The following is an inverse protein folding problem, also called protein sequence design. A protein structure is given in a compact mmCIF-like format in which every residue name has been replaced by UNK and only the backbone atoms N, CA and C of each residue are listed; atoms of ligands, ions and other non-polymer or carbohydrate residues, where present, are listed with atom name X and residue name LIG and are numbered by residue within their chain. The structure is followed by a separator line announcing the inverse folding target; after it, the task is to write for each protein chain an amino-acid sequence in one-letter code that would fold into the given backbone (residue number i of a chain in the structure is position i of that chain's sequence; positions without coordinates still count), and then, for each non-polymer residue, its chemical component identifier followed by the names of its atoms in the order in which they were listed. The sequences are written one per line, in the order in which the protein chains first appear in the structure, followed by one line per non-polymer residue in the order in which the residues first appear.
data_IF_479064335394
#
_entry.id   IF_479064335394
#
_cell.length_a   1.000
_cell.length_b   1.000
_cell.length_c   1.000
_cell.angle_alpha   90.00
_cell.angle_beta   90.00
_cell.angle_gamma   90.00
#
_symmetry.space_group_name_H-M   'P 1'
#
loop_
_entity.id
_entity.type
_entity.pdbx_description
1 polymer ?
#
# COMPACT_ATOMS: atom_id res chain seq x y z
N UNK A 1 -6.21 -7.66 4.12
CA UNK A 1 -4.51 -7.34 4.23
C UNK A 1 -4.02 -8.21 5.64
N UNK A 2 -2.93 -8.79 5.84
CA UNK A 2 -2.58 -9.02 7.03
C UNK A 2 -3.14 -7.84 8.10
N UNK A 3 -3.55 -8.08 9.10
CA UNK A 3 -4.08 -6.69 9.67
C UNK A 3 -3.42 -7.80 11.33
N UNK A 4 -3.01 -6.74 12.13
CA UNK A 4 -3.24 -6.70 13.64
C UNK A 4 -4.38 -6.69 14.18
N UNK A 5 -5.38 -7.48 14.34
CA UNK A 5 -6.08 -7.61 14.81
C UNK A 5 -6.86 -7.15 15.87
N UNK A 6 -6.73 -5.65 16.63
CA UNK A 6 -6.00 -4.86 17.72
C UNK A 6 -6.24 -3.42 17.24
N UNK A 7 -6.61 -2.57 18.10
CA UNK A 7 -7.05 -1.32 17.75
C UNK A 7 -5.44 -0.67 18.81
N UNK A 8 -5.24 0.37 18.03
CA UNK A 8 -3.93 1.18 18.62
C UNK A 8 -3.42 1.08 19.45
N UNK A 9 -4.73 1.58 21.13
CA UNK A 9 -4.06 1.38 22.26
C UNK A 9 -4.10 -0.16 22.67
N UNK A 10 -4.56 -0.99 22.44
CA UNK A 10 -4.55 -2.33 22.66
C UNK A 10 -2.83 -2.85 22.04
N UNK A 11 -2.68 -3.02 20.96
CA UNK A 11 -1.27 -2.96 20.78
C UNK A 11 -0.02 -2.31 21.29
N UNK A 12 -0.41 -0.80 21.58
CA UNK A 12 0.75 -0.23 22.55
C UNK A 12 0.52 -1.20 24.19
N UNK A 13 -0.38 -1.20 24.53
CA UNK A 13 -0.63 -2.24 25.63
C UNK A 13 -0.21 -2.92 25.68
N UNK A 14 0.07 -4.17 24.41
CA UNK A 14 0.57 -5.23 24.58
C UNK A 14 2.27 -5.23 24.61
N UNK A 15 2.77 -3.81 23.19
CA UNK A 15 3.84 -3.77 23.64
C UNK A 15 4.31 -3.42 24.84
N UNK A 16 3.74 -2.57 25.65
CA UNK A 16 4.04 -2.01 26.99
C UNK A 16 4.94 -3.52 28.04
N UNK A 17 3.52 -4.64 27.68
CA UNK A 17 3.48 -5.87 28.45
C UNK A 17 4.61 -6.80 28.35
N UNK A 18 4.11 -7.16 27.13
CA UNK A 18 5.57 -8.35 26.87
C UNK A 18 6.99 -7.72 25.86
N UNK A 19 7.10 -6.40 26.43
CA UNK A 19 8.43 -5.88 25.20
C UNK A 19 8.64 -6.22 24.17
N UNK A 20 8.99 -5.26 23.43
CA UNK A 20 8.86 -4.98 21.83
C UNK A 20 10.25 -6.27 20.95
N UNK A 21 10.94 -7.18 21.57
CA UNK A 21 11.31 -8.20 21.07
C UNK A 21 10.29 -9.38 21.17
N UNK A 22 9.80 -9.40 22.10
CA UNK A 22 8.37 -10.48 22.47
C UNK A 22 7.24 -10.37 21.61
N UNK A 23 6.76 -8.73 21.50
CA UNK A 23 5.93 -8.70 20.82
C UNK A 23 5.87 -9.07 19.33
N UNK A 24 6.72 -8.20 18.49
CA UNK A 24 7.60 -8.72 17.04
C UNK A 24 7.41 -9.82 16.71
N UNK A 25 7.62 -10.80 17.59
CA UNK A 25 8.19 -12.37 17.13
C UNK A 25 6.25 -13.01 17.08
N UNK A 26 5.71 -12.95 18.19
CA UNK A 26 4.38 -12.98 18.55
C UNK A 26 3.35 -12.22 17.36
N UNK A 27 3.62 -11.19 16.73
CA UNK A 27 2.85 -10.54 15.60
C UNK A 27 3.22 -11.30 14.69
N UNK A 28 4.81 -11.38 14.35
CA UNK A 28 4.94 -12.17 13.02
C UNK A 28 4.23 -13.70 12.47
N UNK A 29 4.11 -14.17 13.98
CA UNK A 29 3.97 -15.60 14.07
C UNK A 29 2.08 -15.53 13.68
N UNK A 30 1.39 -14.47 14.31
CA UNK A 30 0.09 -14.45 13.49
C UNK A 30 -0.22 -14.14 12.05
N UNK A 31 0.83 -13.14 11.71
CA UNK A 31 0.96 -13.31 10.19
C UNK A 31 0.95 -14.46 9.32
N UNK A 32 1.86 -14.94 9.97
CA UNK A 32 2.24 -16.74 9.21
C UNK A 32 1.21 -17.52 9.35
N UNK A 33 0.60 -17.76 10.61
CA UNK A 33 -0.71 -18.34 10.82
C UNK A 33 -1.71 -18.04 9.87
N UNK A 34 -2.09 -16.96 10.22
CA UNK A 34 -3.48 -16.22 9.28
C UNK A 34 -2.90 -16.55 7.56
N UNK A 35 -2.09 -16.50 7.29
CA UNK A 35 -1.58 -16.22 5.62
C UNK A 35 -0.97 -17.59 4.99
N UNK A 36 -0.51 -17.90 6.10
CA UNK A 36 0.51 -19.05 5.46
C UNK A 36 1.92 -18.94 5.52
N UNK A 37 2.46 -17.63 4.81
CA UNK A 37 3.79 -17.26 4.93
C UNK A 37 3.79 -15.77 5.30
N UNK A 38 4.85 -14.65 5.93
CA UNK A 38 4.81 -13.71 5.95
C UNK A 38 5.75 -13.11 5.06
N UNK A 39 5.36 -11.26 4.62
CA UNK A 39 6.35 -11.26 3.72
C UNK A 39 8.04 -11.04 3.84
N UNK A 40 8.82 -11.02 3.72
CA UNK A 40 9.80 -11.09 3.83
C UNK A 40 10.43 -9.87 4.60
N UNK A 41 9.72 -8.76 3.99
CA UNK A 41 10.19 -7.25 4.43
C UNK A 41 9.48 -7.48 6.25
N UNK A 42 9.04 -8.14 6.64
CA UNK A 42 8.79 -8.58 8.22
C UNK A 42 9.69 -9.69 8.58
N UNK A 43 9.92 -10.61 8.16
CA UNK A 43 11.01 -11.50 8.48
C UNK A 43 12.20 -10.47 8.71
N UNK A 44 12.67 -9.74 7.34
CA UNK A 44 14.08 -9.06 8.16
C UNK A 44 13.61 -8.16 8.74
N UNK A 45 12.90 -7.06 9.21
CA UNK A 45 12.64 -5.97 9.99
C UNK A 45 12.69 -6.73 11.60
N UNK A 46 12.27 -8.44 12.05
CA UNK A 46 12.10 -9.18 13.20
C UNK A 46 13.63 -9.06 13.86
N UNK A 47 14.72 -8.64 13.38
CA UNK A 47 16.54 -8.04 13.49
C UNK A 47 16.27 -6.91 14.37
N UNK A 48 14.85 -5.91 14.10
CA UNK A 48 15.03 -4.39 14.46
C UNK A 48 13.32 -4.51 15.29
N UNK A 49 13.10 -5.27 16.19
CA UNK A 49 11.85 -5.16 16.92
C UNK A 49 10.74 -3.89 16.91
N UNK A 50 11.34 -2.69 17.16
CA UNK A 50 11.10 -1.75 17.02
C UNK A 50 10.42 -1.08 15.71
N UNK A 51 11.45 -1.43 14.95
CA UNK A 51 11.35 -1.06 13.27
C UNK A 51 9.75 -1.79 13.13
N UNK A 52 9.89 -3.03 13.21
CA UNK A 52 8.67 -4.31 13.08
C UNK A 52 7.40 -3.63 13.54
N UNK A 53 7.42 -3.11 14.92
CA UNK A 53 6.64 -3.32 15.73
C UNK A 53 5.68 -1.77 15.05
N UNK A 54 6.71 -0.86 15.10
CA UNK A 54 6.38 0.76 14.14
C UNK A 54 5.85 0.37 12.98
N UNK A 55 6.11 -0.04 12.09
CA UNK A 55 5.44 -0.24 10.93
C UNK A 55 4.46 -1.13 10.42
N UNK A 56 3.88 -2.21 11.12
CA UNK A 56 3.02 -3.00 11.46
C UNK A 56 1.82 -1.87 12.04
N UNK A 57 2.04 -0.77 12.90
CA UNK A 57 0.96 -0.17 13.93
C UNK A 57 0.91 1.06 12.67
N UNK A 58 1.40 1.52 11.82
CA UNK A 58 1.25 2.61 11.05
C UNK A 58 0.21 1.62 10.13
N UNK A 59 0.97 0.88 9.54
CA UNK A 59 0.17 -0.28 8.33
C UNK A 59 -1.41 -0.13 8.80
N UNK A 60 -1.52 -0.81 10.54
CA UNK A 60 -2.58 -0.68 10.72
C UNK A 60 -3.73 0.32 10.78
N UNK A 61 -2.80 1.63 11.32
CA UNK A 61 -3.68 2.56 11.28
C UNK A 61 -3.91 3.13 9.90
N UNK A 62 -3.32 3.05 9.04
CA UNK A 62 -3.31 3.15 7.67
C UNK A 62 -4.45 2.76 6.75
N UNK A 63 -4.91 1.39 6.69
CA UNK A 63 -6.04 0.83 6.29
C UNK A 63 -6.72 0.48 7.38
N UNK A 64 -7.23 0.37 8.64
CA UNK A 64 -8.21 0.46 9.07
C UNK A 64 -8.27 1.65 9.53
N UNK A 65 -8.49 3.02 8.62
CA UNK A 65 -8.83 4.78 8.62
C UNK A 65 -10.58 4.68 8.59
N UNK A 66 -10.87 3.17 7.75
CA UNK A 66 -11.96 3.05 7.91
C UNK A 66 -12.88 3.57 6.89
N UNK A 67 -12.87 4.87 6.17
CA UNK A 67 -13.13 5.67 5.21
C UNK A 67 -13.77 4.67 4.22
N UNK A 68 -13.39 3.82 3.68
CA UNK A 68 -13.16 2.84 2.32
C UNK A 68 -12.99 1.53 2.98
N UNK A 69 -14.29 0.74 2.05
CA UNK A 69 -14.32 -0.51 2.35
C UNK A 69 -13.72 -0.96 2.34
N UNK A 70 -12.99 -2.41 2.80
CA UNK A 70 -11.88 -3.12 2.94
C UNK A 70 -11.36 -3.62 1.48
N UNK A 71 -12.90 -3.71 0.69
CA UNK A 71 -12.26 -4.49 -0.62
C UNK A 71 -11.56 -3.45 -1.28
N UNK A 72 -12.16 -2.27 -1.12
CA UNK A 72 -11.71 -0.93 -2.00
C UNK A 72 -9.94 -0.87 -1.61
N UNK A 73 -9.66 -0.81 -0.14
CA UNK A 73 -8.15 -0.71 -0.01
C UNK A 73 -7.58 -1.92 -0.72
N UNK A 74 -7.81 -3.11 -0.69
CA UNK A 74 -7.08 -4.28 -1.08
C UNK A 74 -7.18 -3.85 -2.68
N UNK A 75 -7.78 -3.60 -3.49
CA UNK A 75 -7.89 -3.32 -4.63
C UNK A 75 -6.87 -2.20 -5.23
N UNK A 76 -7.23 -1.01 -3.84
CA UNK A 76 -6.27 0.31 -4.27
C UNK A 76 -4.05 -0.59 -4.16
N UNK A 77 -4.34 -1.19 -2.69
CA UNK A 77 -2.97 -2.14 -3.11
C UNK A 77 -2.11 -2.92 -4.11
N UNK A 78 -3.22 -3.24 -4.13
CA UNK A 78 -2.79 -4.43 -5.80
C UNK A 78 -2.61 -3.20 -6.97
N UNK A 79 -3.26 -2.00 -7.36
CA UNK A 79 -2.89 -1.23 -8.15
C UNK A 79 -1.91 -0.40 -8.11
N UNK A 80 -1.33 -0.39 -6.84
CA UNK A 80 -0.24 0.29 -6.54
C UNK A 80 0.74 -0.17 -6.78
N UNK A 81 1.10 -1.92 -6.32
CA UNK A 81 1.94 -2.99 -6.27
C UNK A 81 2.19 -2.96 -7.75
N UNK A 82 1.28 -2.90 -8.43
CA UNK A 82 1.12 -3.47 -10.22
C UNK A 82 1.88 -1.94 -10.62
N UNK A 83 1.54 -0.95 -10.16
CA UNK A 83 2.05 0.31 -10.74
C UNK A 83 3.07 0.37 -10.63
N UNK A 84 4.05 0.68 -9.68
CA UNK A 84 5.03 0.37 -8.86
C UNK A 84 5.85 -0.60 -9.26
N UNK A 85 5.47 -1.74 -10.45
CA UNK A 85 6.31 -2.72 -10.95
C UNK A 85 7.29 -3.56 -9.57
N UNK A 86 6.02 -3.71 -8.60
CA UNK A 86 6.41 -4.59 -7.36
C UNK A 86 6.40 -6.10 -7.57
N UNK A 87 6.37 -7.06 -7.91
CA UNK A 87 6.22 -8.21 -8.34
C UNK A 87 5.75 -9.27 -7.03
N UNK A 88 6.36 -8.78 -6.15
CA UNK A 88 6.00 -9.10 -4.70
C UNK A 88 4.77 -8.72 -4.12
N UNK A 89 4.84 -7.48 -3.88
CA UNK A 89 3.47 -7.13 -3.82
C UNK A 89 2.25 -7.00 -4.58
N UNK A 90 2.29 -7.23 -5.86
CA UNK A 90 1.17 -7.73 -6.45
C UNK A 90 0.98 -8.82 -6.32
N UNK A 91 2.17 -9.73 -6.50
CA UNK A 91 1.45 -11.72 -6.21
C UNK A 91 0.84 -11.55 -4.71
N UNK A 92 1.10 -10.70 -3.53
CA UNK A 92 0.37 -10.98 -2.29
C UNK A 92 -0.72 -9.95 -2.62
N UNK A 93 -0.92 -8.78 -2.88
CA UNK A 93 -1.74 -8.94 -2.97
C UNK A 93 -3.21 -9.03 -3.79
N UNK A 94 -2.65 -10.17 -4.70
CA UNK A 94 -3.51 -10.41 -5.48
C UNK A 94 -4.18 -11.95 -4.93
N UNK A 95 -3.17 -12.46 -3.96
CA UNK A 95 -3.55 -13.79 -3.54
C UNK A 95 -4.86 -13.36 -2.49
N UNK A 96 -4.79 -11.63 -1.52
CA UNK A 96 -5.62 -11.50 -0.71
C UNK A 96 -6.72 -11.35 -1.13
N UNK A 97 -6.57 -10.24 -2.61
CA UNK A 97 -8.11 -10.05 -3.23
C UNK A 97 -8.78 -11.35 -3.41
N UNK A 98 -8.30 -12.56 -3.66
CA UNK A 98 -8.80 -13.98 -3.90
C UNK A 98 -9.37 -14.49 -3.31
N UNK A 99 -8.73 -14.25 -1.53
CA UNK A 99 -9.16 -14.50 -0.43
C UNK A 99 -10.51 -14.20 0.01
N UNK A 100 -10.45 -12.69 -0.49
CA UNK A 100 -11.50 -11.49 -0.08
C UNK A 100 -12.82 -11.79 -0.89
N UNK A 101 -12.75 -12.73 -2.03
CA UNK A 101 -13.78 -13.09 -2.55
C UNK A 101 -13.89 -12.02 -3.86
N UNK A 102 -12.80 -11.12 -4.06
CA UNK A 102 -13.15 -9.86 -5.13
C UNK A 102 -13.07 -10.31 -6.44
N UNK A 103 -13.47 -9.77 -7.81
CA UNK A 103 -14.12 -10.88 -8.96
C UNK A 103 -13.02 -10.23 -9.75
N UNK A 104 -12.72 -11.41 -10.49
CA UNK A 104 -11.87 -11.44 -11.59
C UNK A 104 -11.91 -9.85 -12.73
N UNK A 105 -13.55 -9.32 -12.61
CA UNK A 105 -13.59 -8.42 -13.35
C UNK A 105 -13.35 -6.98 -12.42
N UNK A 106 -13.40 -7.49 -11.20
CA UNK A 106 -12.79 -5.89 -10.30
C UNK A 106 -11.49 -6.01 -10.33
N UNK A 107 -10.67 -7.10 -10.47
CA UNK A 107 -9.10 -7.24 -10.84
C UNK A 107 -9.16 -6.49 -11.87
N UNK A 108 -9.35 -6.88 -13.19
CA UNK A 108 -8.93 -6.44 -14.24
C UNK A 108 -9.25 -5.11 -14.31
N UNK A 109 -10.27 -4.36 -13.87
CA UNK A 109 -10.60 -2.93 -13.75
C UNK A 109 -9.23 -2.23 -13.11
N UNK A 110 -9.00 -3.27 -11.73
CA UNK A 110 -8.23 -2.42 -11.06
C UNK A 110 -6.51 -1.86 -11.74
N UNK A 111 -6.60 -3.15 -12.19
CA UNK A 111 -5.18 -3.70 -13.58
C UNK A 111 -4.81 -2.60 -14.60
N UNK A 112 -6.24 -2.38 -15.14
CA UNK A 112 -6.10 -1.33 -16.51
C UNK A 112 -6.13 0.21 -16.06
N UNK A 113 -6.83 0.23 -14.95
CA UNK A 113 -6.25 1.64 -14.36
C UNK A 113 -5.12 1.87 -13.41
N UNK A 114 -4.41 0.63 -13.62
CA UNK A 114 -3.11 0.78 -12.94
C UNK A 114 -2.22 1.75 -14.31
N UNK A 115 -2.44 0.65 -14.98
CA UNK A 115 -1.75 0.25 -16.44
C UNK A 115 -1.98 2.22 -16.55
N UNK A 116 -2.95 2.14 -17.30
CA UNK A 116 -3.52 3.97 -17.54
C UNK A 116 -2.71 5.12 -16.95
N UNK A 117 -2.59 5.05 -15.65
CA UNK A 117 -2.12 6.19 -15.49
C UNK A 117 -0.26 5.79 -15.20
N UNK A 118 0.12 4.46 -14.74
CA UNK A 118 1.28 4.45 -15.20
C UNK A 118 1.88 5.11 -16.56
N UNK A 119 1.14 4.53 -17.34
CA UNK A 119 1.36 5.00 -19.20
C UNK A 119 1.26 6.88 -19.66
N UNK A 120 0.44 6.78 -18.62
CA UNK A 120 0.16 8.47 -18.69
C UNK A 120 0.79 9.23 -18.23
N UNK A 121 1.47 8.79 -16.65
CA UNK A 121 2.54 9.35 -16.53
C UNK A 121 3.75 9.48 -17.13
N UNK A 122 4.42 8.95 -18.01
CA UNK A 122 5.14 8.66 -18.69
C UNK A 122 5.16 9.54 -19.62
N UNK A 123 4.00 9.87 -20.12
CA UNK A 123 3.91 11.34 -21.44
C UNK A 123 4.04 12.40 -20.60
N UNK A 124 2.90 12.42 -19.49
CA UNK A 124 2.87 13.66 -19.05
C UNK A 124 4.61 14.18 -18.33
N UNK A 125 4.85 13.71 -18.02
CA UNK A 125 6.23 13.94 -17.64
C UNK A 125 7.60 14.23 -18.72
N UNK A 126 7.28 13.37 -19.96
CA UNK A 126 8.71 13.55 -21.02
C UNK A 126 8.00 14.41 -21.76
N UNK A 127 6.84 14.68 -21.93
CA UNK A 127 6.29 16.33 -22.87
C UNK A 127 6.49 17.51 -22.25
N UNK A 128 6.91 17.45 -21.32
CA UNK A 128 6.77 18.78 -20.63
C UNK A 128 8.49 19.13 -20.50
N UNK A 129 9.32 18.64 -20.86
CA UNK A 129 10.87 18.66 -20.97
C UNK A 129 11.03 18.95 -22.78
N UNK A 130 9.71 18.59 -23.39
CA UNK A 130 10.53 18.81 -24.95
C UNK A 130 9.14 19.77 -25.91
N UNK A 131 8.03 20.14 -24.60
CA UNK A 131 6.70 21.26 -24.88
C UNK A 131 7.60 22.51 -24.17
N UNK A 132 8.22 23.36 -24.69
CA UNK A 132 8.42 24.44 -23.79
C UNK A 132 7.24 24.90 -23.42
N UNK A 133 7.27 25.47 -22.18
CA UNK A 133 6.02 26.10 -21.39
C UNK A 133 5.75 27.18 -22.06
N UNK A 134 4.21 27.55 -22.92
CA UNK A 134 3.70 28.54 -23.32
C UNK A 134 4.52 29.57 -22.37
N UNK A 135 5.02 30.65 -22.83
CA UNK A 135 5.33 31.46 -22.27
C UNK A 135 3.98 32.37 -21.92
N UNK A 136 4.02 32.89 -20.94
CA UNK A 136 2.72 33.22 -20.77
C UNK A 136 2.28 34.40 -21.49
N UNK A 137 1.22 34.50 -22.57
CA UNK A 137 0.72 35.66 -23.80
C UNK A 137 1.23 36.50 -22.87
N UNK A 138 2.11 37.04 -23.30
CA UNK A 138 2.58 38.95 -22.82
C UNK A 138 1.90 39.62 -23.69
N UNK A 139 0.87 39.11 -24.80
CA UNK A 139 0.11 40.19 -25.78
C UNK A 139 -0.31 41.56 -25.38
N UNK A 140 -0.13 42.74 -25.75
CA UNK A 140 -1.06 43.71 -25.53
C UNK A 140 -1.92 43.59 -25.97
N UNK A 141 -3.26 42.81 -26.55
CA UNK A 141 -4.40 42.33 -26.55
C UNK A 141 -5.24 42.82 -25.50
N UNK A 142 -4.67 42.53 -24.35
CA UNK A 142 -5.54 43.27 -22.61
C UNK A 142 -5.61 44.59 -22.67
N UNK A 143 -4.62 45.57 -23.78
CA UNK A 143 -4.74 46.56 -23.05
C UNK A 143 -5.94 47.73 -24.24
N UNK A 144 -7.31 47.15 -24.60
CA UNK A 144 -7.87 47.95 -25.52
C UNK A 144 -9.61 47.64 -24.74
#
# INVERSE_FOLDING_TARGET
MVDIDMNFEEAIAEVQKNGAKQTAAEWLGRIEAEYGTSPLIYQKLEACPEALISHLLYKNAVTQAGALPPKTVELISLAVGAALRCDHCTTYHMQVAKKMGITNEEILEAVLVAGLLANSSVLANAYRLVVPEKEPCVGTCAMK
#
